data_IF_635810546786
#
_entry.id   IF_635810546786
#
_cell.length_a   1.000
_cell.length_b   1.000
_cell.length_c   1.000
_cell.angle_alpha   90.00
_cell.angle_beta   90.00
_cell.angle_gamma   90.00
#
_symmetry.space_group_name_H-M   'P 1'
#
loop_
_entity.id
_entity.type
_entity.pdbx_description
1 polymer ?
#
# COMPACT_ATOMS: atom_id res chain seq x y z
N UNK A 1 15.39 -19.45 -13.92
CA UNK A 1 15.04 -19.10 -13.36
C UNK A 1 13.37 -19.60 -12.60
N UNK A 2 13.75 -19.72 -11.37
CA UNK A 2 12.98 -20.94 -10.45
C UNK A 2 11.42 -20.13 -10.07
N UNK A 3 10.57 -21.08 -9.98
CA UNK A 3 9.67 -20.69 -10.10
C UNK A 3 9.10 -19.54 -9.04
N UNK A 4 9.25 -19.98 -7.99
CA UNK A 4 9.35 -19.08 -6.69
C UNK A 4 9.90 -17.59 -7.06
N UNK A 5 10.88 -17.01 -8.20
CA UNK A 5 11.64 -16.11 -8.25
C UNK A 5 10.34 -15.36 -9.25
N UNK A 6 10.02 -16.23 -10.02
CA UNK A 6 9.03 -15.57 -11.21
C UNK A 6 7.62 -15.22 -10.19
N UNK A 7 6.93 -15.78 -9.56
CA UNK A 7 6.04 -15.93 -8.47
C UNK A 7 6.09 -14.51 -7.72
N UNK A 8 7.09 -13.88 -7.15
CA UNK A 8 7.84 -13.14 -6.02
C UNK A 8 8.07 -11.54 -6.85
N UNK A 9 8.37 -11.96 -8.51
CA UNK A 9 8.34 -10.97 -9.64
C UNK A 9 6.84 -10.62 -9.30
N UNK A 10 6.37 -11.53 -9.93
CA UNK A 10 4.67 -11.03 -10.18
C UNK A 10 4.05 -10.58 -9.34
N UNK A 11 4.21 -11.07 -7.97
CA UNK A 11 3.73 -9.96 -6.78
C UNK A 11 4.28 -8.36 -6.83
N UNK A 12 5.49 -8.01 -6.47
CA UNK A 12 5.71 -7.08 -6.98
C UNK A 12 5.59 -5.95 -8.05
N UNK A 13 5.15 -6.45 -9.26
CA UNK A 13 4.27 -5.67 -10.52
C UNK A 13 2.91 -5.80 -10.21
N UNK A 14 2.43 -6.56 -8.91
CA UNK A 14 1.02 -6.15 -9.12
C UNK A 14 0.52 -4.95 -7.85
N UNK A 15 1.71 -5.34 -6.67
CA UNK A 15 1.82 -4.29 -5.35
C UNK A 15 2.17 -2.80 -6.59
N UNK A 16 2.76 -2.55 -7.45
CA UNK A 16 3.61 -1.17 -7.64
C UNK A 16 2.34 -1.11 -8.48
N UNK A 17 1.50 -1.68 -9.29
CA UNK A 17 0.57 -1.36 -10.15
C UNK A 17 -0.98 -0.84 -9.20
N UNK A 18 -0.85 -1.65 -8.06
CA UNK A 18 -1.93 -1.11 -6.97
C UNK A 18 -1.57 -0.05 -6.17
N UNK A 19 -0.36 0.32 -5.83
CA UNK A 19 0.20 1.55 -5.20
C UNK A 19 -0.08 2.24 -6.32
N UNK A 20 0.19 2.49 -7.67
CA UNK A 20 0.05 3.68 -8.48
C UNK A 20 -1.34 3.85 -8.70
N UNK A 21 -2.27 3.22 -8.81
CA UNK A 21 -3.42 3.58 -8.94
C UNK A 21 -3.71 4.12 -7.27
N UNK A 22 -3.85 3.62 -6.36
CA UNK A 22 -4.11 4.43 -4.83
C UNK A 22 -3.41 5.55 -5.22
N UNK A 23 -2.36 6.05 -5.76
CA UNK A 23 -1.80 7.55 -5.65
C UNK A 23 -2.51 8.41 -6.25
N UNK A 24 -3.43 7.81 -7.67
CA UNK A 24 -3.85 8.10 -8.65
C UNK A 24 -5.20 8.76 -8.12
N UNK A 25 -5.81 7.57 -7.11
CA UNK A 25 -7.17 7.85 -6.80
C UNK A 25 -7.08 8.87 -5.09
N UNK A 26 -5.69 8.83 -4.73
CA UNK A 26 -5.58 9.89 -3.57
C UNK A 26 -5.16 11.24 -4.35
N UNK A 27 -4.47 11.74 -5.21
CA UNK A 27 -4.11 12.90 -5.81
C UNK A 27 -5.45 13.55 -6.38
N UNK A 28 -6.18 12.73 -7.27
CA UNK A 28 -7.13 13.53 -7.91
C UNK A 28 -8.54 13.32 -7.72
N UNK A 29 -9.15 12.16 -6.82
CA UNK A 29 -9.92 11.62 -6.49
C UNK A 29 -11.41 12.42 -5.82
N UNK A 30 -10.97 13.79 -5.52
CA UNK A 30 -11.99 14.59 -4.71
C UNK A 30 -12.43 15.73 -6.05
N UNK A 31 -13.16 14.55 -7.41
CA UNK A 31 -13.54 15.80 -8.24
C UNK A 31 -12.14 16.45 -9.29
N UNK A 32 -11.14 15.75 -8.99
CA UNK A 32 -10.03 15.82 -9.70
C UNK A 32 -8.80 16.63 -9.02
N UNK A 33 -8.97 17.12 -7.72
CA UNK A 33 -8.49 17.95 -6.80
C UNK A 33 -7.83 16.66 -5.66
N UNK A 34 -7.33 17.36 -4.67
CA UNK A 34 -6.55 15.93 -4.00
C UNK A 34 -7.58 15.56 -3.10
N UNK A 35 -7.51 14.33 -2.70
CA UNK A 35 -8.95 13.90 -2.05
C UNK A 35 -8.72 13.77 -0.35
N UNK A 36 -7.15 13.11 0.07
CA UNK A 36 -6.72 12.94 1.26
C UNK A 36 -7.59 11.86 2.35
N UNK A 37 -7.08 11.76 3.52
CA UNK A 37 -7.72 11.11 4.55
C UNK A 37 -7.59 11.64 5.84
N UNK A 38 -7.30 12.82 5.96
CA UNK A 38 -7.02 13.68 7.07
C UNK A 38 -7.99 15.03 7.12
N UNK A 39 -8.95 15.04 7.08
CA UNK A 39 -10.09 15.63 7.08
C UNK A 39 -10.69 15.45 8.33
N UNK A 40 -12.22 16.63 9.09
CA UNK A 40 -12.79 16.38 9.75
C UNK A 40 -13.71 16.14 9.02
N UNK A 41 -14.83 14.99 9.67
CA UNK A 41 -16.22 14.71 9.10
C UNK A 41 -17.09 15.92 9.33
N UNK A 42 -16.98 16.79 10.31
CA UNK A 42 -17.24 18.31 10.28
C UNK A 42 -16.55 19.35 10.20
N UNK A 43 -17.56 19.99 9.41
CA UNK A 43 -17.22 21.25 8.50
C UNK A 43 -16.39 22.51 9.82
N UNK A 44 -17.46 22.39 10.77
CA UNK A 44 -17.16 23.16 12.28
C UNK A 44 -15.92 22.57 12.78
N UNK A 45 -14.93 21.92 12.32
CA UNK A 45 -13.68 21.32 13.49
C UNK A 45 -12.49 21.28 13.02
N UNK A 46 -11.62 21.83 13.47
CA UNK A 46 -10.19 22.13 12.81
C UNK A 46 -9.68 20.79 11.95
N UNK A 47 -9.02 21.15 10.70
CA UNK A 47 -8.73 19.87 9.94
C UNK A 47 -6.97 19.60 10.50
N UNK A 48 -6.16 18.74 11.12
CA UNK A 48 -5.53 18.00 11.44
C UNK A 48 -4.68 17.26 9.99
N UNK A 49 -4.02 18.11 9.26
CA UNK A 49 -3.37 17.26 8.19
C UNK A 49 -2.29 16.15 8.74
N UNK A 50 -1.87 15.57 9.66
CA UNK A 50 -1.15 14.49 10.57
C UNK A 50 -1.51 13.58 9.69
N UNK A 51 -2.44 12.97 9.87
CA UNK A 51 -2.83 11.32 9.47
C UNK A 51 -2.38 11.62 7.78
N UNK A 52 -2.78 12.96 6.70
CA UNK A 52 -2.35 12.55 5.28
C UNK A 52 -0.99 12.71 5.01
N UNK A 53 0.03 13.22 5.82
CA UNK A 53 0.92 13.73 5.95
C UNK A 53 1.75 11.99 6.04
N UNK A 54 1.56 11.22 7.13
CA UNK A 54 1.35 9.79 7.49
C UNK A 54 1.30 9.30 5.77
N UNK A 55 -0.11 9.14 5.76
CA UNK A 55 -0.58 8.51 4.56
C UNK A 55 0.33 8.44 2.92
N UNK A 56 0.59 9.76 3.07
CA UNK A 56 1.13 10.13 1.50
C UNK A 56 3.01 9.45 1.90
N UNK A 57 3.11 9.66 2.86
CA UNK A 57 4.93 9.13 3.39
C UNK A 57 5.10 7.62 2.65
N UNK A 58 4.01 6.83 3.33
CA UNK A 58 3.50 5.59 3.10
C UNK A 58 3.28 5.35 1.49
N UNK A 59 2.35 5.46 1.13
CA UNK A 59 2.06 5.39 -0.81
C UNK A 59 3.34 5.65 -1.34
N UNK A 60 3.84 7.00 -1.49
CA UNK A 60 4.94 7.49 -1.92
C UNK A 60 5.96 6.06 -1.61
N UNK A 61 6.61 6.39 -0.04
CA UNK A 61 7.88 5.83 0.28
C UNK A 61 7.83 4.32 -0.61
N UNK A 62 6.88 3.31 -0.19
CA UNK A 62 6.38 2.09 -0.99
C UNK A 62 6.31 1.86 -2.35
N UNK A 63 5.56 3.12 -3.18
CA UNK A 63 5.75 3.14 -4.55
C UNK A 63 7.05 2.60 -4.78
N UNK A 64 8.28 3.90 -4.26
CA UNK A 64 9.63 4.18 -4.73
C UNK A 64 10.42 2.68 -4.35
N UNK A 65 10.22 2.37 -2.95
CA UNK A 65 10.91 0.95 -2.41
C UNK A 65 10.34 -0.10 -3.24
N UNK A 66 9.48 -0.56 -3.82
CA UNK A 66 8.75 -1.75 -4.46
C UNK A 66 9.34 -0.96 -5.65
N UNK A 67 9.31 -0.67 -6.13
CA UNK A 67 9.90 -0.07 -7.95
C UNK A 67 11.49 -0.81 -8.19
N UNK A 68 12.10 0.26 -7.35
CA UNK A 68 13.52 0.04 -6.82
C UNK A 68 13.90 -1.47 -6.23
N UNK A 69 13.25 -2.35 -5.78
CA UNK A 69 13.49 -3.72 -5.27
C UNK A 69 12.97 -4.62 -6.54
N UNK A 70 11.83 -4.10 -7.29
CA UNK A 70 11.81 -4.71 -8.71
C UNK A 70 12.74 -4.63 -9.72
N UNK A 71 13.19 -3.51 -9.86
CA UNK A 71 14.34 -3.22 -10.96
C UNK A 71 15.57 -4.00 -10.31
N UNK A 72 16.19 -4.16 -8.99
CA UNK A 72 17.02 -4.75 -8.54
C UNK A 72 16.78 -6.07 -8.56
N UNK A 73 15.83 -6.85 -8.63
CA UNK A 73 15.44 -7.97 -8.70
C UNK A 73 15.71 -8.59 -10.23
N UNK A 74 15.07 -7.59 -11.01
CA UNK A 74 15.28 -8.30 -12.45
C UNK A 74 16.56 -8.02 -13.15
N UNK A 75 17.73 -7.11 -12.37
CA UNK A 75 19.13 -6.96 -12.90
C UNK A 75 20.28 -7.43 -11.88
N UNK A 76 19.58 -8.15 -10.94
CA UNK A 76 20.64 -8.58 -9.77
C UNK A 76 20.61 -9.29 -9.97
N UNK A 77 22.17 -10.12 -9.37
CA UNK A 77 22.54 -11.56 -9.24
C UNK A 77 21.58 -12.52 -7.82
N UNK A 78 21.15 -13.73 -8.40
CA UNK A 78 20.42 -14.22 -8.02
C UNK A 78 20.64 -14.44 -6.57
N UNK A 79 21.98 -14.32 -5.60
CA UNK A 79 22.59 -14.05 -4.57
C UNK A 79 21.59 -13.01 -3.67
N UNK A 80 20.88 -11.90 -4.04
CA UNK A 80 20.26 -10.88 -3.67
C UNK A 80 18.84 -10.95 -3.96
N UNK A 81 18.28 -11.75 -4.29
CA UNK A 81 16.66 -12.17 -4.68
C UNK A 81 16.01 -12.46 -3.80
N UNK A 82 16.28 -12.99 -2.65
CA UNK A 82 15.45 -12.61 -0.77
C UNK A 82 16.84 -12.45 -0.20
N UNK A 83 15.96 -11.12 0.28
CA UNK A 83 17.36 -10.34 1.65
C UNK A 83 16.21 -9.92 2.71
N UNK A 84 16.64 -9.92 3.96
CA UNK A 84 16.13 -9.77 5.26
C UNK A 84 15.54 -8.18 5.57
N UNK A 85 16.40 -7.61 4.51
CA UNK A 85 15.62 -6.16 3.89
C UNK A 85 14.17 -6.21 3.65
N UNK A 86 13.93 -6.72 2.77
CA UNK A 86 12.69 -6.86 1.72
C UNK A 86 11.80 -7.74 2.65
N UNK A 87 12.10 -8.80 3.60
CA UNK A 87 10.93 -9.39 4.63
C UNK A 87 10.86 -8.73 5.99
N UNK A 88 11.83 -7.22 6.00
CA UNK A 88 11.46 -6.33 6.82
C UNK A 88 10.43 -5.12 6.43
N UNK A 89 10.85 -4.76 5.21
CA UNK A 89 9.95 -3.65 4.22
C UNK A 89 8.65 -4.14 4.03
N UNK A 90 8.55 -5.58 4.09
CA UNK A 90 7.10 -6.33 3.17
C UNK A 90 6.30 -6.25 4.86
N UNK A 91 6.66 -6.60 6.02
CA UNK A 91 6.21 -6.60 7.35
C UNK A 91 5.92 -5.18 7.52
N UNK A 92 6.37 -4.18 7.37
CA UNK A 92 6.26 -2.80 8.07
C UNK A 92 4.96 -2.42 6.69
N UNK A 93 5.18 -2.87 5.28
CA UNK A 93 4.26 -2.58 4.55
C UNK A 93 3.15 -3.03 4.86
N UNK A 94 2.91 -3.78 5.36
CA UNK A 94 1.37 -4.81 5.80
C UNK A 94 0.83 -4.02 6.77
N UNK A 95 1.40 -3.62 7.84
CA UNK A 95 1.49 -2.84 8.84
C UNK A 95 0.74 -1.14 8.36
N UNK A 96 1.44 -0.88 7.27
CA UNK A 96 1.32 0.63 7.26
C UNK A 96 -0.11 0.81 6.70
N UNK A 97 -0.05 0.09 5.42
CA UNK A 97 -1.13 -0.38 4.58
C UNK A 97 -2.53 -0.42 4.86
N UNK A 98 -2.36 -1.45 6.25
CA UNK A 98 -3.46 -2.01 6.90
C UNK A 98 -4.01 -0.43 7.78
N UNK A 99 -2.92 0.34 8.12
CA UNK A 99 -3.16 1.03 9.22
C UNK A 99 -3.91 2.07 8.12
N UNK A 100 -3.74 2.98 7.34
CA UNK A 100 -3.70 3.79 6.43
C UNK A 100 -5.01 3.39 5.27
N UNK A 101 -5.25 2.19 5.37
CA UNK A 101 -6.34 1.83 4.69
C UNK A 101 -7.84 1.95 5.60
N UNK A 102 -7.43 1.14 7.08
CA UNK A 102 -8.31 1.30 8.38
C UNK A 102 -9.06 2.91 7.87
N UNK A 103 -7.95 4.07 8.11
CA UNK A 103 -7.99 4.82 8.54
C UNK A 103 -8.36 5.43 7.31
N UNK A 104 -8.91 5.35 6.39
CA UNK A 104 -9.34 5.59 5.18
C UNK A 104 -10.56 5.29 5.01
N UNK A 105 -11.04 4.42 5.49
CA UNK A 105 -11.87 3.74 5.51
C UNK A 105 -13.09 4.49 6.48
N UNK A 106 -12.39 4.38 7.50
CA UNK A 106 -13.36 5.05 8.50
C UNK A 106 -13.95 6.56 8.40
N UNK A 107 -12.53 7.26 7.98
CA UNK A 107 -12.96 8.86 7.71
C UNK A 107 -14.04 9.23 6.72
N UNK A 108 -13.55 8.07 5.43
CA UNK A 108 -14.92 8.39 4.30
C UNK A 108 -16.19 7.80 4.65
N UNK A 109 -16.11 6.78 5.46
CA UNK A 109 -17.20 6.57 6.18
C UNK A 109 -18.53 7.55 6.79
N UNK A 110 -17.64 7.99 7.70
CA UNK A 110 -17.94 9.11 8.10
C UNK A 110 -18.28 10.47 7.48
N UNK A 111 -17.69 10.99 6.34
CA UNK A 111 -17.96 11.91 5.21
C UNK A 111 -19.44 12.57 5.40
N UNK A 112 -19.55 13.97 5.94
CA UNK A 112 -20.79 14.10 5.05
C UNK A 112 -20.57 15.66 4.46
N UNK A 113 -21.18 15.22 2.78
CA UNK A 113 -20.86 16.50 2.10
C UNK A 113 -21.84 17.50 2.47
N UNK A 114 -22.06 18.94 2.14
CA UNK A 114 -22.50 19.66 2.36
C UNK A 114 -24.04 20.09 1.84
N UNK A 115 -24.48 19.31 1.10
CA UNK A 115 -25.55 18.73 0.27
C UNK A 115 -26.30 17.80 0.95
N UNK A 116 -27.24 18.27 2.30
CA UNK A 116 -27.89 16.97 3.65
C UNK A 116 -28.33 16.17 2.80
N UNK A 117 -28.56 16.04 1.17
CA UNK A 117 -29.43 14.89 1.03
C UNK A 117 -29.35 13.52 -0.14
N UNK A 118 -27.48 14.13 -0.09
CA UNK A 118 -27.19 12.56 -1.02
C UNK A 118 -25.94 11.62 -0.09
N UNK A 119 -26.62 10.96 0.35
CA UNK A 119 -26.12 9.78 1.25
C UNK A 119 -24.62 9.39 0.56
N UNK A 120 -24.39 9.29 -1.22
CA UNK A 120 -23.56 8.77 -1.76
C UNK A 120 -23.15 9.54 -2.69
N UNK A 121 -21.63 10.20 -2.36
CA UNK A 121 -21.01 11.21 -3.41
C UNK A 121 -20.00 10.33 -3.89
N UNK A 122 -19.60 11.16 -5.24
CA UNK A 122 -18.48 10.59 -5.96
C UNK A 122 -17.54 10.14 -5.32
N UNK A 123 -17.08 11.52 -4.27
CA UNK A 123 -15.95 11.69 -3.68
C UNK A 123 -16.12 10.51 -2.40
N UNK A 124 -16.67 9.94 -1.93
CA UNK A 124 -16.99 9.03 -0.90
C UNK A 124 -16.72 8.01 -1.33
N UNK A 125 -17.44 7.83 -2.68
CA UNK A 125 -16.74 6.30 -2.96
C UNK A 125 -15.64 5.93 -3.73
N UNK A 126 -14.82 6.92 -4.02
CA UNK A 126 -13.55 7.14 -4.15
C UNK A 126 -12.14 6.75 -2.90
N UNK A 127 -12.96 7.26 -2.06
CA UNK A 127 -12.26 7.18 -0.19
C UNK A 127 -12.46 5.75 -0.33
N UNK A 128 -13.54 5.39 -0.35
CA UNK A 128 -13.92 4.07 0.22
C UNK A 128 -12.58 3.06 -1.10
N UNK A 129 -12.99 3.11 -2.53
CA UNK A 129 -11.56 2.03 -3.08
C UNK A 129 -10.18 2.93 -2.69
N UNK A 130 -9.91 3.94 -2.13
CA UNK A 130 -8.94 4.16 -1.75
C UNK A 130 -8.63 3.03 -0.32
N UNK A 131 -9.49 3.51 0.23
CA UNK A 131 -9.24 2.69 1.91
C UNK A 131 -9.46 1.27 1.45
N UNK A 132 -10.43 0.51 0.91
CA UNK A 132 -10.04 -0.82 0.44
C UNK A 132 -9.16 -1.44 -0.45
N UNK A 133 -8.09 -0.75 -1.11
CA UNK A 133 -7.62 -0.76 -2.16
C UNK A 133 -6.21 -0.86 -1.19
N UNK A 134 -5.72 -0.05 -0.31
CA UNK A 134 -4.63 -0.10 1.00
C UNK A 134 -4.95 -1.39 1.65
N UNK A 135 -5.67 -1.49 1.96
CA UNK A 135 -6.58 -2.87 3.14
C UNK A 135 -5.79 -4.28 1.86
N UNK A 136 -6.46 -4.25 0.27
CA UNK A 136 -6.10 -5.21 -0.16
C UNK A 136 -4.53 -5.35 -0.40
N UNK A 137 -3.93 -4.35 -0.79
CA UNK A 137 -2.65 -4.10 -0.83
C UNK A 137 -1.39 -4.29 0.53
N UNK A 138 -2.26 -3.84 1.73
CA UNK A 138 -1.12 -4.58 3.05
C UNK A 138 -1.66 -6.17 2.87
N UNK A 139 -2.62 -7.19 2.66
CA UNK A 139 -2.82 -8.58 2.20
C UNK A 139 -1.80 -8.76 1.40
N UNK A 140 -1.66 -8.51 0.32
CA UNK A 140 -0.33 -8.51 -0.87
C UNK A 140 1.01 -8.47 -0.01
N UNK A 141 0.93 -7.14 0.82
CA UNK A 141 2.74 -7.91 1.80
C UNK A 141 2.50 -8.69 2.56
N UNK A 142 1.46 -8.96 3.33
CA UNK A 142 1.84 -10.13 3.93
C UNK A 142 1.57 -11.63 3.27
N UNK A 143 1.34 -11.99 1.58
CA UNK A 143 1.37 -12.80 1.49
C UNK A 143 2.99 -12.77 0.83
N UNK A 144 3.78 -11.74 0.68
CA UNK A 144 5.33 -11.34 -0.03
C UNK A 144 5.73 -11.52 1.39
N UNK A 145 5.41 -11.38 2.10
CA UNK A 145 6.46 -11.44 3.78
C UNK A 145 6.64 -13.01 3.99
N UNK A 146 5.78 -14.29 3.81
CA UNK A 146 5.21 -15.66 4.18
C UNK A 146 6.38 -16.09 3.19
N UNK A 147 6.33 -15.62 1.35
CA UNK A 147 6.93 -16.09 0.57
C UNK A 147 8.30 -15.85 1.07
N UNK A 148 8.82 -14.59 0.93
CA UNK A 148 10.34 -14.18 1.50
C UNK A 148 10.78 -15.25 2.55
N UNK A 149 10.08 -15.23 3.48
CA UNK A 149 10.47 -16.42 4.73
C UNK A 149 11.22 -17.84 4.18
N UNK A 150 9.77 -18.06 3.40
CA UNK A 150 10.16 -19.18 2.80
C UNK A 150 11.55 -19.53 2.20
N UNK A 151 11.56 -18.85 1.24
CA UNK A 151 13.19 -18.83 0.56
C UNK A 151 14.02 -18.28 0.87
N UNK A 152 14.14 -17.64 2.52
CA UNK A 152 15.56 -17.42 3.44
C UNK A 152 15.05 -18.87 3.97
N UNK A 153 14.27 -19.48 4.85
CA UNK A 153 14.96 -20.64 4.79
C UNK A 153 14.93 -21.72 4.45
N UNK A 154 14.31 -22.18 2.80
CA UNK A 154 14.62 -22.87 2.46
C UNK A 154 16.27 -22.73 1.54
N UNK A 155 16.65 -21.52 1.45
CA UNK A 155 17.52 -21.42 1.13
C UNK A 155 18.74 -21.79 2.35
N UNK A 156 18.51 -21.34 3.40
CA UNK A 156 19.46 -21.95 4.74
C UNK A 156 19.75 -23.32 4.80
N UNK A 157 18.60 -24.17 4.85
CA UNK A 157 18.56 -25.50 4.27
C UNK A 157 19.76 -26.28 3.37
N UNK A 158 19.37 -25.30 2.35
CA UNK A 158 20.27 -25.97 1.02
C UNK A 158 22.27 -25.55 1.77
N UNK A 159 21.95 -25.06 2.62
CA UNK A 159 24.01 -24.61 2.97
C UNK A 159 23.90 -24.85 4.27
N UNK A 160 23.22 -25.51 4.96
CA UNK A 160 23.65 -25.92 6.39
C UNK A 160 24.83 -27.44 6.48
N UNK A 161 25.46 -27.56 6.57
CA UNK A 161 26.93 -28.65 7.37
C UNK A 161 26.10 -29.60 7.43
#
# INVERSE_FOLDING_TARGET
>A
MDLETIITLFIKTIKLVIIFIILMLYRYGYGGTFLGIGGTWNLNEEKDPTVEIIASGVLVGYFIYTFVVLIASCFGTTKHKASLVDLIMNIVGFVLFIAVGGLALHYWSGYQNEHKYLSITSEKQVGYAVGSLCVITGAIYLVDTVLTFVHIVKKHDLYAP
#
